data_IF_794951663949
#
_entry.id   IF_794951663949
#
_cell.length_a   1.000
_cell.length_b   1.000
_cell.length_c   1.000
_cell.angle_alpha   90.00
_cell.angle_beta   90.00
_cell.angle_gamma   90.00
#
_symmetry.space_group_name_H-M   'P 1'
#
loop_
_entity.id
_entity.type
_entity.pdbx_description
1 polymer ?
#
# COMPACT_ATOMS: atom_id res chain seq x y z
N UNK A 1 39.88 10.00 -26.41
CA UNK A 1 39.27 9.30 -26.08
C UNK A 1 37.78 9.63 -25.89
N UNK A 2 37.08 10.19 -25.06
CA UNK A 2 35.30 10.06 -24.88
C UNK A 2 34.70 10.25 -26.68
N UNK A 3 34.68 10.04 -27.79
CA UNK A 3 34.65 10.15 -28.70
C UNK A 3 34.23 8.46 -29.12
N UNK A 4 35.42 8.01 -29.25
CA UNK A 4 35.12 6.53 -29.35
C UNK A 4 34.18 5.75 -28.16
N UNK A 5 34.44 5.89 -27.24
CA UNK A 5 33.96 5.32 -25.90
C UNK A 5 31.87 5.37 -26.12
N UNK A 6 31.90 6.63 -26.87
CA UNK A 6 30.54 6.93 -27.21
C UNK A 6 29.80 5.82 -28.41
N UNK A 7 30.90 6.06 -29.22
CA UNK A 7 30.64 5.12 -30.24
C UNK A 7 30.30 3.58 -29.87
N UNK A 8 30.69 3.00 -29.08
CA UNK A 8 31.03 1.91 -28.21
C UNK A 8 30.09 1.72 -27.57
N UNK A 9 29.41 2.59 -26.77
CA UNK A 9 28.01 2.58 -25.98
C UNK A 9 26.92 2.45 -27.01
N UNK A 10 26.72 3.12 -28.02
CA UNK A 10 25.70 3.43 -29.25
C UNK A 10 25.63 2.06 -30.26
N UNK A 11 26.69 1.56 -30.16
CA UNK A 11 27.55 -0.11 -31.08
C UNK A 11 26.63 -0.98 -30.12
N UNK A 12 26.72 -1.11 -28.97
CA UNK A 12 26.12 -1.94 -28.07
C UNK A 12 24.69 -1.80 -27.30
N UNK A 13 24.32 -0.92 -27.73
CA UNK A 13 22.98 -0.25 -27.52
C UNK A 13 22.04 -0.94 -28.62
N UNK A 14 22.38 -0.87 -29.74
CA UNK A 14 22.40 -1.15 -30.96
C UNK A 14 21.82 -2.42 -31.22
N UNK A 15 22.83 -3.73 -31.00
CA UNK A 15 23.21 -4.74 -31.14
C UNK A 15 22.22 -5.57 -30.12
N UNK A 16 21.87 -4.74 -28.89
CA UNK A 16 20.97 -5.94 -28.11
C UNK A 16 19.28 -5.31 -28.65
N UNK A 17 19.36 -3.84 -29.19
CA UNK A 17 18.22 -3.50 -29.49
C UNK A 17 17.88 -4.61 -30.56
N UNK A 18 18.61 -5.13 -31.32
CA UNK A 18 18.36 -5.83 -32.97
C UNK A 18 18.48 -7.59 -32.28
N UNK A 19 18.73 -7.87 -31.40
CA UNK A 19 18.90 -9.04 -31.14
C UNK A 19 17.25 -9.01 -30.31
N UNK A 20 17.14 -8.01 -29.61
CA UNK A 20 15.55 -8.69 -28.83
C UNK A 20 14.74 -8.44 -30.03
N UNK A 21 14.67 -7.39 -30.64
CA UNK A 21 13.43 -7.70 -32.16
C UNK A 21 13.63 -9.05 -33.03
N UNK A 22 14.75 -9.53 -33.20
CA UNK A 22 15.05 -10.94 -33.52
C UNK A 22 13.87 -11.92 -32.90
N UNK A 23 14.50 -12.07 -31.15
CA UNK A 23 14.04 -12.74 -30.63
C UNK A 23 12.58 -12.58 -30.56
N UNK A 24 11.54 -11.60 -30.38
CA UNK A 24 10.58 -11.24 -30.23
C UNK A 24 9.38 -11.28 -31.71
N UNK A 25 10.93 -11.47 -33.32
CA UNK A 25 9.74 -11.73 -33.81
C UNK A 25 10.30 -13.20 -34.19
N UNK A 26 11.37 -13.90 -33.84
CA UNK A 26 10.78 -15.39 -33.94
C UNK A 26 10.08 -15.92 -33.20
N UNK A 27 9.76 -15.20 -31.60
CA UNK A 27 8.99 -16.03 -30.88
C UNK A 27 7.62 -15.66 -31.90
N UNK A 28 6.80 -14.60 -32.17
CA UNK A 28 5.62 -14.20 -32.75
C UNK A 28 5.43 -14.64 -33.78
N UNK A 29 6.55 -15.50 -34.59
CA UNK A 29 6.49 -16.13 -35.91
C UNK A 29 6.41 -17.64 -35.71
N UNK A 30 6.58 -18.06 -34.53
CA UNK A 30 6.83 -19.60 -34.02
C UNK A 30 5.67 -20.01 -33.31
N UNK A 31 5.76 -19.14 -32.53
CA UNK A 31 4.55 -19.25 -30.90
C UNK A 31 3.48 -20.13 -31.53
N UNK A 32 2.23 -19.96 -32.67
CA UNK A 32 1.25 -20.41 -32.62
C UNK A 32 1.35 -21.91 -32.93
N UNK A 33 2.51 -22.21 -33.74
CA UNK A 33 3.13 -23.43 -33.85
C UNK A 33 3.42 -24.44 -33.49
N UNK A 34 4.14 -24.03 -32.00
CA UNK A 34 4.62 -24.52 -30.67
C UNK A 34 3.17 -24.60 -30.21
N UNK A 35 2.67 -24.00 -29.64
CA UNK A 35 1.41 -24.58 -29.06
C UNK A 35 0.62 -25.09 -29.97
N UNK A 36 0.20 -25.57 -31.43
CA UNK A 36 -0.15 -26.87 -31.83
C UNK A 36 0.17 -27.95 -31.79
N UNK A 37 1.63 -28.02 -31.80
CA UNK A 37 2.37 -28.99 -31.44
C UNK A 37 1.98 -29.47 -30.28
N UNK A 38 2.04 -28.78 -29.29
CA UNK A 38 2.10 -29.12 -27.96
C UNK A 38 0.50 -29.68 -28.02
N UNK A 39 -0.53 -29.12 -28.03
CA UNK A 39 -1.80 -29.54 -28.00
C UNK A 39 -1.86 -31.19 -28.50
N UNK A 40 -0.83 -31.36 -30.02
CA UNK A 40 -1.26 -32.45 -30.88
C UNK A 40 -0.22 -32.85 -29.45
N UNK A 41 0.69 -33.26 -28.60
CA UNK A 41 1.13 -34.06 -27.94
C UNK A 41 0.93 -34.25 -26.78
N UNK A 42 -0.76 -33.68 -26.65
CA UNK A 42 -1.40 -33.92 -25.32
C UNK A 42 -0.97 -32.98 -24.13
N UNK A 43 0.14 -31.66 -24.55
CA UNK A 43 0.56 -31.00 -23.37
C UNK A 43 -0.21 -29.97 -23.37
N UNK A 44 -0.84 -29.51 -22.33
CA UNK A 44 -1.70 -28.66 -21.78
C UNK A 44 -0.94 -27.53 -21.16
N UNK A 45 -0.98 -26.00 -21.67
CA UNK A 45 -0.51 -25.13 -20.85
C UNK A 45 -0.34 -24.96 -19.39
N UNK A 46 -1.59 -25.31 -18.85
CA UNK A 46 -1.81 -25.96 -17.50
C UNK A 46 -0.61 -26.68 -16.72
N UNK A 47 -0.07 -27.31 -17.34
CA UNK A 47 0.99 -28.30 -16.47
C UNK A 47 1.99 -27.40 -16.49
N UNK A 48 2.55 -26.74 -17.56
CA UNK A 48 3.98 -26.04 -17.24
C UNK A 48 3.75 -24.26 -16.68
N UNK A 49 2.97 -24.11 -16.53
CA UNK A 49 2.30 -22.90 -15.75
C UNK A 49 2.29 -23.25 -14.14
N UNK A 50 2.19 -23.77 -13.52
CA UNK A 50 2.42 -23.49 -12.18
C UNK A 50 2.55 -22.13 -12.06
N UNK A 51 1.78 -21.08 -12.30
CA UNK A 51 2.11 -19.76 -11.67
C UNK A 51 0.57 -20.07 -10.42
N UNK A 52 1.40 -19.56 -9.77
CA UNK A 52 1.11 -19.87 -8.56
C UNK A 52 0.33 -18.28 -8.22
N UNK A 53 -0.76 -18.43 -8.23
CA UNK A 53 -1.81 -16.92 -8.19
C UNK A 53 -1.06 -15.96 -7.32
N UNK A 54 -0.57 -14.86 -8.25
CA UNK A 54 0.14 -13.88 -7.31
C UNK A 54 -0.46 -13.12 -5.79
N UNK A 55 0.07 -13.44 -4.55
CA UNK A 55 -0.42 -12.77 -3.75
C UNK A 55 -0.70 -11.71 -3.68
N UNK A 56 -2.10 -11.16 -3.84
CA UNK A 56 -2.46 -10.35 -4.18
C UNK A 56 -2.12 -9.24 -2.31
N UNK A 57 -1.48 -8.17 -2.21
CA UNK A 57 -1.21 -7.53 -1.19
C UNK A 57 -2.34 -6.17 -1.70
N UNK A 58 -2.94 -6.30 -0.42
CA UNK A 58 -3.76 -4.79 -0.36
C UNK A 58 -3.41 -4.16 0.19
N UNK A 59 -3.13 -2.86 -0.19
CA UNK A 59 -2.75 -1.30 0.53
C UNK A 59 -3.32 -1.00 1.72
N UNK A 60 -4.60 -1.63 2.22
CA UNK A 60 -5.41 -1.38 3.03
C UNK A 60 -6.72 -2.38 2.97
N UNK A 61 -6.51 -2.69 4.93
CA UNK A 61 -7.64 -3.65 5.61
C UNK A 61 -9.42 -3.83 5.14
N UNK A 62 -9.09 -2.43 4.83
CA UNK A 62 -10.93 -2.27 3.74
C UNK A 62 -11.18 -2.80 2.68
N UNK A 63 -10.25 -2.84 1.85
CA UNK A 63 -10.00 -2.76 0.56
C UNK A 63 -9.97 -4.34 0.26
N UNK A 64 -9.20 -4.98 1.65
CA UNK A 64 -8.80 -6.21 1.73
C UNK A 64 -9.70 -7.45 1.83
N UNK A 65 -11.04 -6.85 3.12
CA UNK A 65 -12.16 -7.40 3.63
C UNK A 65 -13.33 -7.68 2.29
N UNK A 66 -13.04 -6.15 1.42
CA UNK A 66 -14.19 -6.27 0.35
C UNK A 66 -13.93 -7.17 -0.54
N UNK A 67 -12.82 -7.19 -0.99
CA UNK A 67 -12.46 -8.01 -1.96
C UNK A 67 -12.80 -9.43 -1.82
N UNK A 68 -12.43 -10.02 -0.14
CA UNK A 68 -12.65 -11.31 0.39
C UNK A 68 -14.42 -11.19 0.53
N UNK A 69 -14.59 -10.50 0.51
CA UNK A 69 -16.68 -10.68 0.26
C UNK A 69 -17.44 -10.08 -0.61
N UNK A 70 -16.57 -9.59 -2.17
CA UNK A 70 -17.02 -9.60 -3.42
C UNK A 70 -16.68 -11.11 -4.22
N UNK A 71 -15.21 -11.53 -3.59
CA UNK A 71 -14.68 -12.91 -4.84
C UNK A 71 -14.76 -14.19 -3.67
N UNK A 72 -15.47 -13.61 -3.01
CA UNK A 72 -16.11 -15.46 -1.93
C UNK A 72 -16.26 -16.23 -2.77
N UNK A 73 -15.48 -17.97 -2.58
CA UNK A 73 -15.53 -18.58 -3.45
C UNK A 73 -16.85 -19.20 -3.79
N UNK A 74 -17.62 -20.19 -4.85
CA UNK A 74 -18.73 -20.39 -4.62
C UNK A 74 -18.87 -21.87 -4.14
N UNK A 75 -17.65 -22.31 -3.67
CA UNK A 75 -17.84 -23.75 -3.14
C UNK A 75 -18.09 -23.21 -1.51
N UNK A 76 -18.03 -22.06 -1.31
CA UNK A 76 -18.18 -21.71 0.25
C UNK A 76 -19.74 -21.04 0.10
N UNK A 77 -20.57 -21.46 -0.56
CA UNK A 77 -22.28 -21.45 -0.40
C UNK A 77 -22.87 -22.79 0.23
N UNK A 78 -22.04 -23.85 -0.02
CA UNK A 78 -22.54 -25.58 0.17
C UNK A 78 -22.79 -25.47 2.06
N UNK A 79 -22.27 -24.10 2.81
CA UNK A 79 -22.87 -24.52 4.16
C UNK A 79 -23.04 -23.77 4.96
N UNK A 80 -23.24 -22.54 4.53
CA UNK A 80 -23.66 -20.80 4.84
C UNK A 80 -25.45 -21.08 4.49
N UNK A 81 -26.27 -21.69 5.46
CA UNK A 81 -27.80 -20.77 5.83
C UNK A 81 -27.62 -19.07 6.22
N UNK A 82 -26.58 -18.50 5.90
CA UNK A 82 -26.69 -16.90 6.44
C UNK A 82 -27.36 -16.35 5.21
N UNK A 83 -28.27 -15.71 5.96
CA UNK A 83 -29.05 -14.78 4.73
C UNK A 83 -28.18 -13.58 4.91
N UNK A 84 -28.86 -13.75 3.21
CA UNK A 84 -28.06 -12.93 2.45
C UNK A 84 -28.19 -11.66 2.45
N UNK A 85 -29.31 -11.09 3.59
CA UNK A 85 -29.01 -9.80 4.16
C UNK A 85 -27.74 -9.84 4.85
N UNK A 86 -27.00 -10.86 5.41
CA UNK A 86 -25.93 -9.97 6.19
C UNK A 86 -24.99 -9.82 5.60
N UNK A 87 -24.50 -10.47 4.75
CA UNK A 87 -23.40 -10.38 3.72
C UNK A 87 -23.80 -9.23 2.78
N UNK A 88 -24.98 -8.70 2.68
CA UNK A 88 -25.21 -7.37 1.55
C UNK A 88 -24.50 -6.65 2.82
N UNK A 89 -25.38 -6.29 4.05
CA UNK A 89 -24.95 -5.62 5.22
C UNK A 89 -23.63 -5.15 5.71
N UNK A 90 -22.60 -6.35 5.51
CA UNK A 90 -21.33 -6.03 5.54
C UNK A 90 -21.00 -5.67 4.51
N UNK A 91 -20.97 -5.99 3.83
CA UNK A 91 -20.39 -5.39 1.89
C UNK A 91 -20.69 -4.08 1.85
N UNK A 92 -21.94 -3.59 2.21
CA UNK A 92 -22.30 -2.08 2.25
C UNK A 92 -21.58 -1.26 3.37
N UNK A 93 -20.90 -1.82 4.40
CA UNK A 93 -20.49 -1.38 6.00
C UNK A 93 -19.01 -0.92 5.51
N UNK A 94 -18.43 -2.40 5.14
CA UNK A 94 -17.08 -2.64 4.16
C UNK A 94 -16.72 -1.39 3.02
N UNK A 95 -18.01 -0.98 2.23
CA UNK A 95 -17.75 0.08 1.19
C UNK A 95 -18.00 1.50 2.00
N UNK A 96 -18.68 1.62 2.96
CA UNK A 96 -18.75 2.86 3.43
C UNK A 96 -17.51 3.40 4.46
N UNK A 97 -17.03 1.93 4.95
CA UNK A 97 -15.67 2.31 5.40
C UNK A 97 -14.73 2.64 4.75
N UNK A 98 -14.83 2.21 3.65
CA UNK A 98 -13.20 2.38 2.19
C UNK A 98 -13.59 3.45 1.59
N UNK A 99 -14.84 4.29 1.28
CA UNK A 99 -15.03 5.86 1.16
C UNK A 99 -14.73 6.53 2.14
N UNK A 100 -15.00 6.54 3.22
CA UNK A 100 -14.72 7.29 4.26
C UNK A 100 -13.03 7.55 4.54
N UNK A 101 -12.08 6.36 3.13
CA UNK A 101 -10.77 6.91 3.83
C UNK A 101 -10.40 7.83 2.59
N UNK A 102 -9.30 8.77 2.96
CA UNK A 102 -8.66 9.82 2.93
C UNK A 102 -8.26 9.00 1.34
N UNK A 103 -7.86 9.05 -0.08
CA UNK A 103 -7.24 8.26 -1.10
C UNK A 103 -5.21 7.84 -0.95
N UNK A 104 -5.14 7.06 -0.78
CA UNK A 104 -3.80 6.51 -0.60
C UNK A 104 -3.15 6.85 -1.14
N UNK A 105 -2.04 8.21 -1.67
CA UNK A 105 -1.15 8.65 -2.47
C UNK A 105 -0.64 7.41 -3.33
N UNK A 106 -1.50 7.56 -4.71
CA UNK A 106 -0.78 6.31 -5.48
C UNK A 106 0.43 6.64 -5.91
N UNK A 107 1.35 6.57 -5.04
CA UNK A 107 2.98 6.41 -5.53
C UNK A 107 3.22 4.79 -6.09
N UNK A 108 2.92 5.56 -7.38
CA UNK A 108 3.29 4.38 -8.33
C UNK A 108 5.09 4.33 -8.08
N UNK A 109 5.30 3.32 -7.07
CA UNK A 109 7.16 2.91 -7.48
C UNK A 109 7.09 1.57 -7.80
N UNK A 110 7.66 1.64 -9.70
CA UNK A 110 7.63 0.62 -9.64
C UNK A 110 9.38 0.11 -8.84
N UNK A 111 9.22 -0.50 -7.62
CA UNK A 111 9.66 -1.13 -6.56
C UNK A 111 9.52 -2.92 -6.89
N UNK A 112 10.45 -3.42 -8.14
CA UNK A 112 10.36 -5.13 -7.97
C UNK A 112 10.52 -5.24 -6.55
N UNK A 113 9.25 -5.66 -6.02
CA UNK A 113 9.49 -6.15 -4.17
C UNK A 113 10.48 -7.42 -4.44
N UNK A 114 11.65 -7.44 -3.74
CA UNK A 114 11.83 -8.35 -2.99
C UNK A 114 11.54 -9.15 -2.02
N UNK A 115 10.41 -10.37 -2.63
CA UNK A 115 9.94 -11.09 -1.03
C UNK A 115 10.45 -11.21 -0.14
N UNK A 116 9.92 -10.23 1.22
CA UNK A 116 10.49 -10.68 2.04
C UNK A 116 9.39 -11.39 2.86
N UNK A 117 8.86 -12.33 2.72
CA UNK A 117 7.84 -13.19 3.65
C UNK A 117 7.80 -12.85 4.89
N UNK A 118 6.44 -11.99 5.24
CA UNK A 118 5.54 -12.49 6.15
C UNK A 118 4.22 -13.55 6.46
N UNK A 119 4.93 -14.56 6.86
CA UNK A 119 3.99 -15.49 7.89
C UNK A 119 3.62 -14.82 8.48
N UNK A 120 2.55 -14.29 8.95
CA UNK A 120 1.66 -14.09 10.40
C UNK A 120 -0.03 -14.50 9.57
N UNK A 121 -0.33 -15.40 9.94
CA UNK A 121 -1.69 -15.61 10.04
C UNK A 121 -2.37 -14.28 10.45
N UNK A 122 -3.83 -14.19 10.26
CA UNK A 122 -4.31 -13.02 10.48
C UNK A 122 -5.43 -13.84 11.28
N UNK A 123 -5.00 -13.34 12.96
CA UNK A 123 -5.73 -13.60 13.95
C UNK A 123 -6.76 -12.23 13.84
N UNK A 124 -8.08 -12.38 14.24
CA UNK A 124 -8.66 -11.30 14.58
C UNK A 124 -8.22 -10.18 15.27
N UNK A 125 -7.84 -9.23 14.38
CA UNK A 125 -7.63 -7.78 15.02
C UNK A 125 -8.60 -6.76 15.02
N UNK A 126 -8.82 -7.24 16.63
CA UNK A 126 -9.78 -6.02 18.16
C UNK A 126 -8.91 -5.01 17.72
N UNK A 127 -9.93 -4.21 17.05
CA UNK A 127 -9.71 -2.66 16.58
C UNK A 127 -9.62 -1.66 17.76
N UNK A 128 -8.38 -1.35 18.33
CA UNK A 128 -8.49 -0.92 19.39
C UNK A 128 -6.97 -0.73 19.75
N UNK A 129 -6.29 -0.68 19.18
CA UNK A 129 -4.37 -0.36 19.93
C UNK A 129 -3.97 0.85 19.14
N UNK A 130 -4.66 1.85 18.98
CA UNK A 130 -3.34 2.86 19.02
C UNK A 130 -2.27 2.68 19.94
N UNK A 131 -1.39 2.70 19.85
CA UNK A 131 0.24 2.86 20.62
C UNK A 131 -0.18 3.92 21.83
N UNK A 132 -0.02 3.50 23.22
CA UNK A 132 -0.03 4.69 23.79
C UNK A 132 1.09 5.48 23.84
N UNK A 133 2.42 5.01 23.42
CA UNK A 133 3.64 5.51 23.50
C UNK A 133 3.84 5.02 21.58
N UNK A 134 3.91 6.60 20.89
CA UNK A 134 4.13 6.72 19.82
C UNK A 134 5.99 6.80 19.45
N UNK A 135 6.36 6.30 18.54
CA UNK A 135 7.75 6.79 17.89
C UNK A 135 7.38 8.00 17.46
N UNK A 136 8.98 8.47 17.88
CA UNK A 136 9.30 10.23 17.92
C UNK A 136 9.15 10.48 16.51
N UNK A 137 9.17 9.13 15.68
CA UNK A 137 9.03 9.67 14.11
C UNK A 137 7.73 9.09 13.56
N UNK A 138 6.38 9.80 14.15
CA UNK A 138 5.52 9.24 13.82
C UNK A 138 4.49 10.79 13.97
N UNK A 139 3.46 11.11 12.92
CA UNK A 139 2.72 12.82 12.76
C UNK A 139 1.31 12.03 13.76
N UNK A 140 1.25 13.22 14.61
CA UNK A 140 0.22 12.92 15.62
C UNK A 140 -1.19 13.27 14.91
N UNK A 141 -0.97 14.18 14.25
CA UNK A 141 -2.58 14.53 13.35
C UNK A 141 -2.85 13.31 12.14
N UNK A 142 -2.05 12.66 11.81
CA UNK A 142 -1.85 11.55 10.72
C UNK A 142 -2.34 10.31 11.91
N UNK A 143 -1.78 9.81 13.03
CA UNK A 143 -2.04 9.03 13.47
C UNK A 143 -3.29 8.93 14.25
N UNK A 144 -3.99 9.95 14.25
CA UNK A 144 -5.61 10.64 15.43
C UNK A 144 -6.19 10.98 13.95
N UNK A 145 -5.72 10.53 12.53
CA UNK A 145 -6.98 10.93 11.22
C UNK A 145 -7.21 9.39 11.25
N UNK A 146 -8.89 9.30 11.77
CA UNK A 146 -9.65 8.43 11.14
C UNK A 146 -10.26 8.14 9.78
N UNK A 147 -9.93 9.01 8.97
CA UNK A 147 -9.91 8.86 7.36
C UNK A 147 -8.55 8.07 7.00
N UNK A 148 -7.44 7.88 7.54
CA UNK A 148 -6.70 6.60 7.22
C UNK A 148 -6.69 5.66 7.29
N UNK A 149 -6.17 4.85 6.34
CA UNK A 149 -6.49 3.70 6.62
C UNK A 149 -6.03 3.10 7.61
N UNK A 150 -6.30 1.79 8.80
CA UNK A 150 -5.98 1.52 10.01
C UNK A 150 -4.60 1.30 10.10
N UNK A 151 -4.16 0.57 8.83
CA UNK A 151 -2.78 -0.14 9.05
C UNK A 151 -2.10 1.06 8.39
N UNK A 152 -1.87 2.41 7.85
CA UNK A 152 -1.35 3.12 7.79
C UNK A 152 -1.40 4.85 8.71
N UNK A 153 -2.27 4.70 9.41
CA UNK A 153 -2.20 5.65 10.58
C UNK A 153 -0.82 5.50 11.51
N UNK A 154 -0.25 4.01 11.56
CA UNK A 154 1.16 3.92 12.63
C UNK A 154 2.13 4.64 11.70
N UNK A 155 2.06 4.76 10.53
CA UNK A 155 2.78 5.40 9.51
C UNK A 155 4.46 6.01 10.33
N UNK A 156 5.32 5.75 10.46
CA UNK A 156 6.64 6.16 11.03
C UNK A 156 7.57 6.62 9.38
N UNK A 157 7.72 8.19 9.88
CA UNK A 157 9.17 8.59 8.93
C UNK A 157 9.88 7.42 8.94
N UNK A 158 11.28 7.68 8.01
CA UNK A 158 12.25 7.19 7.85
C UNK A 158 13.54 8.06 8.79
N UNK A 159 13.31 9.15 9.07
CA UNK A 159 13.87 10.58 9.54
C UNK A 159 13.32 11.43 10.67
N UNK A 160 13.26 12.41 11.41
CA UNK A 160 13.14 13.20 12.29
C UNK A 160 12.66 14.20 11.28
N UNK A 161 13.61 14.64 10.37
CA UNK A 161 13.52 15.87 9.43
C UNK A 161 12.55 15.74 8.17
N UNK A 162 12.24 14.79 8.21
CA UNK A 162 11.00 14.08 7.32
C UNK A 162 9.78 14.52 7.98
N UNK A 163 9.62 13.80 9.13
CA UNK A 163 8.42 14.09 10.10
C UNK A 163 8.25 15.73 10.25
N UNK A 164 9.11 16.80 10.37
CA UNK A 164 9.05 18.29 10.87
C UNK A 164 8.56 18.60 9.30
N UNK A 165 9.34 18.66 8.65
CA UNK A 165 8.56 19.00 6.99
C UNK A 165 7.42 18.37 6.92
N UNK A 166 6.79 17.48 6.71
CA UNK A 166 5.53 16.72 6.82
C UNK A 166 4.57 17.49 7.83
N UNK A 167 4.89 17.89 8.85
CA UNK A 167 3.74 18.11 9.70
C UNK A 167 3.49 19.39 9.62
N UNK A 168 5.08 20.23 9.22
CA UNK A 168 4.72 21.93 8.61
C UNK A 168 3.90 21.83 7.97
N UNK A 169 4.14 21.34 6.89
CA UNK A 169 3.27 21.43 5.34
C UNK A 169 2.05 21.25 5.14
N UNK A 170 1.57 19.89 5.45
CA UNK A 170 0.39 19.34 5.68
C UNK A 170 -0.05 19.82 6.93
N UNK A 171 -0.17 20.26 7.79
CA UNK A 171 -0.93 20.43 9.25
C UNK A 171 -0.69 21.56 9.67
N UNK A 172 0.29 22.46 9.95
CA UNK A 172 0.62 23.66 10.82
C UNK A 172 0.44 24.82 9.64
N UNK A 173 0.75 24.75 8.52
CA UNK A 173 0.89 26.26 7.33
C UNK A 173 -0.21 26.50 7.42
N UNK A 174 -1.55 25.59 7.73
CA UNK A 174 -2.91 26.22 7.18
C UNK A 174 -3.49 26.36 8.98
N UNK A 175 -2.98 26.38 9.82
CA UNK A 175 -3.48 26.40 10.76
C UNK A 175 -3.11 28.03 10.96
N UNK A 176 -4.09 28.82 11.71
CA UNK A 176 -4.68 30.21 11.83
C UNK A 176 -3.34 30.20 13.34
N UNK A 177 -2.66 31.80 13.27
CA UNK A 177 -1.53 31.49 14.37
C UNK A 177 -1.62 31.36 15.37
N UNK A 178 -3.15 31.69 16.34
CA UNK A 178 -4.31 31.63 17.47
C UNK A 178 -5.04 30.73 17.54
N UNK A 179 -5.13 29.80 16.69
CA UNK A 179 -5.83 28.60 16.44
C UNK A 179 -5.91 27.53 17.94
N UNK A 180 -6.67 27.39 18.55
CA UNK A 180 -7.51 26.59 19.78
C UNK A 180 -7.66 25.57 19.38
N UNK A 181 -7.17 24.48 19.51
CA UNK A 181 -7.38 22.68 18.85
C UNK A 181 -7.03 21.76 20.26
N UNK A 182 -7.88 20.45 20.00
CA UNK A 182 -7.61 19.52 21.10
C UNK A 182 -6.19 18.48 20.34
N UNK A 183 -5.31 18.16 21.02
CA UNK A 183 -3.81 17.55 21.17
C UNK A 183 -4.62 16.64 19.63
N UNK A 184 -3.92 16.21 18.54
CA UNK A 184 -4.39 15.37 17.94
C UNK A 184 -4.14 13.88 18.03
N UNK A 185 -3.45 14.08 18.81
CA UNK A 185 -2.77 12.17 19.59
C UNK A 185 -4.54 11.61 20.31
N UNK A 186 -5.09 10.19 19.68
CA UNK A 186 -5.91 9.95 20.41
C UNK A 186 -6.36 10.06 21.57
N UNK A 187 -5.07 9.40 22.42
CA UNK A 187 -4.91 9.50 23.91
C UNK A 187 -4.69 10.56 24.41
N UNK A 188 -4.99 11.72 23.95
CA UNK A 188 -4.53 12.94 24.50
C UNK A 188 -5.58 13.60 24.51
N UNK A 189 -6.43 14.49 25.22
CA UNK A 189 -7.10 15.48 25.94
C UNK A 189 -6.76 16.70 25.96
N UNK A 190 -5.67 17.27 25.77
CA UNK A 190 -5.08 18.69 26.35
C UNK A 190 -5.78 19.31 25.10
N UNK A 191 -5.38 21.10 25.32
CA UNK A 191 -6.51 21.85 24.47
C UNK A 191 -5.08 22.81 24.00
N UNK A 192 -4.51 23.08 22.99
CA UNK A 192 -3.13 23.75 22.16
C UNK A 192 -3.44 25.12 22.10
N UNK A 193 -2.73 25.97 22.11
CA UNK A 193 -3.13 27.24 21.71
C UNK A 193 -1.63 27.80 20.66
N UNK A 194 -1.95 27.84 19.65
CA UNK A 194 -1.10 28.11 18.31
C UNK A 194 -0.42 26.99 18.14
N UNK A 195 0.88 27.28 17.34
CA UNK A 195 1.59 26.25 16.68
C UNK A 195 3.11 25.97 17.80
N UNK A 196 3.02 27.09 18.77
CA UNK A 196 4.50 27.00 20.25
C UNK A 196 3.74 26.16 20.49
N UNK A 197 2.74 26.70 21.36
CA UNK A 197 1.84 25.43 22.56
C UNK A 197 1.89 24.41 22.02
N UNK A 198 1.53 24.05 20.65
CA UNK A 198 1.89 22.30 20.59
C UNK A 198 2.96 21.59 19.90
N UNK A 199 4.02 22.75 19.48
CA UNK A 199 5.88 22.27 19.59
C UNK A 199 6.04 21.94 21.12
N UNK A 200 5.81 22.95 21.83
CA UNK A 200 6.03 22.30 23.24
C UNK A 200 5.78 21.36 24.03
N UNK A 201 3.77 21.34 24.07
CA UNK A 201 3.16 20.06 24.08
C UNK A 201 4.15 18.76 23.25
N UNK A 202 4.42 18.27 21.91
CA UNK A 202 4.64 17.99 21.42
C UNK A 202 6.04 17.09 21.76
N UNK A 203 6.80 17.73 22.02
CA UNK A 203 8.23 17.57 22.79
C UNK A 203 8.01 17.53 23.74
N UNK A 204 7.10 17.41 24.98
CA UNK A 204 7.50 17.23 26.40
C UNK A 204 6.14 16.18 27.10
N UNK A 205 5.32 15.84 26.31
CA UNK A 205 4.17 14.74 26.17
C UNK A 205 4.07 13.13 25.55
N UNK A 206 4.68 13.73 24.22
CA UNK A 206 4.86 12.97 23.56
C UNK A 206 5.76 12.64 22.65
N UNK A 207 7.22 13.49 23.58
CA UNK A 207 8.79 12.73 23.01
C UNK A 207 9.15 13.21 21.79
N UNK A 208 7.99 14.06 20.81
CA UNK A 208 8.45 14.21 19.17
C UNK A 208 9.37 15.73 19.00
N UNK A 209 10.51 16.11 18.59
CA UNK A 209 10.65 17.16 18.56
C UNK A 209 10.31 17.62 17.10
N UNK A 210 9.21 19.03 16.31
CA UNK A 210 8.43 19.48 15.84
C UNK A 210 9.20 20.69 15.20
#
# INVERSE_FOLDING_TARGET
>A
HGKLERTIQSERRFLRKRARDNIREEFFAKIDTIEIERQLLGLSLADDLKVEDPIVQFTCVERARLARSLFRSLASFAEEEHKPHHHRMQVIHDWTALCNLQGIPYKQRDSRCELVGLKEEPSPIDGDMTPTVCPATQCLFCLGNEQRASNSRPYSFSRPDKLRRHVYNCHLRYLAPDACFPCPHPACSENLWGITHFKDHAALIHKMYL
#
